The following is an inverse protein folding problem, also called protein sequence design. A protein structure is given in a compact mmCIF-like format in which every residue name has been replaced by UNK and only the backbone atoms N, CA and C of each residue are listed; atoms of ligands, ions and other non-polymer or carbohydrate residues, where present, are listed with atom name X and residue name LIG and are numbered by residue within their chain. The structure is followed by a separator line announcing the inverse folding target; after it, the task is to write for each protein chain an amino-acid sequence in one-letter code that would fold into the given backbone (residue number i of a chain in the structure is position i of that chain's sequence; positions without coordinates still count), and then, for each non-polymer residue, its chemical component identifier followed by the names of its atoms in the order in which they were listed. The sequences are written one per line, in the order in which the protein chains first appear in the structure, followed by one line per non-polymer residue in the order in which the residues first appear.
data_IF_695889858585
#
_entry.id   IF_695889858585
#
_cell.length_a   1.000
_cell.length_b   1.000
_cell.length_c   1.000
_cell.angle_alpha   90.00
_cell.angle_beta   90.00
_cell.angle_gamma   90.00
#
_symmetry.space_group_name_H-M   'P 1'
#
loop_
_entity.id
_entity.type
_entity.pdbx_description
1 polymer ?
#
# COMPACT_ATOMS: atom_id res chain seq x y z
N UNK A 1 8.35 16.24 -10.54
CA UNK A 1 9.10 15.28 -9.56
C UNK A 1 8.77 14.10 -9.37
N UNK A 2 9.16 12.75 -10.17
CA UNK A 2 8.58 11.44 -9.87
C UNK A 2 9.60 11.29 -8.03
N UNK A 3 8.75 10.53 -7.07
CA UNK A 3 9.64 9.88 -6.13
C UNK A 3 9.22 8.40 -6.16
N UNK A 4 10.11 7.60 -5.39
CA UNK A 4 10.18 5.91 -5.57
C UNK A 4 10.41 6.03 -4.05
N UNK A 5 9.61 4.65 -3.70
CA UNK A 5 9.77 4.33 -2.43
C UNK A 5 9.89 2.43 -2.48
N UNK A 6 10.71 1.92 -1.95
CA UNK A 6 11.01 0.27 -2.17
C UNK A 6 11.01 -0.09 -0.88
N UNK A 7 10.52 -1.51 0.00
CA UNK A 7 10.18 -2.11 0.60
C UNK A 7 10.63 -3.26 0.76
N UNK A 8 11.35 -4.16 1.39
CA UNK A 8 11.68 -5.62 1.63
C UNK A 8 11.61 -5.99 3.21
N UNK A 9 11.00 -7.19 3.09
CA UNK A 9 11.14 -7.85 4.00
C UNK A 9 10.75 -9.32 3.84
N UNK A 10 11.43 -10.05 4.97
CA UNK A 10 11.13 -11.03 5.14
C UNK A 10 10.14 -11.73 6.49
N UNK A 11 9.35 -12.57 5.91
CA UNK A 11 8.14 -12.89 6.97
C UNK A 11 8.26 -14.45 7.02
N UNK A 12 8.03 -14.54 8.40
CA UNK A 12 8.28 -16.64 8.72
C UNK A 12 6.34 -16.63 9.05
N UNK A 13 6.11 -16.68 7.23
CA UNK A 13 4.77 -17.11 7.34
C UNK A 13 4.21 -17.56 5.86
N UNK A 14 3.73 -18.31 5.92
CA UNK A 14 3.06 -19.00 4.24
C UNK A 14 2.65 -17.98 3.73
N UNK A 15 2.88 -18.16 2.43
CA UNK A 15 2.92 -17.40 1.85
C UNK A 15 1.65 -17.10 1.01
N UNK A 16 0.50 -17.99 1.16
CA UNK A 16 -1.01 -17.71 0.83
C UNK A 16 -1.48 -17.12 1.55
N UNK A 17 -1.11 -17.08 3.04
CA UNK A 17 -1.74 -16.52 3.99
C UNK A 17 -1.47 -15.02 4.04
N UNK A 18 0.26 -14.79 3.56
CA UNK A 18 0.42 -13.14 3.39
C UNK A 18 0.04 -12.67 2.19
N UNK A 19 -0.32 -13.28 1.15
CA UNK A 19 -0.94 -12.46 0.15
C UNK A 19 -2.53 -11.82 0.52
N UNK A 20 -3.43 -13.55 1.40
CA UNK A 20 -4.84 -13.26 0.94
C UNK A 20 -4.93 -11.60 1.92
N UNK A 21 -3.64 -11.67 2.96
CA UNK A 21 -3.88 -10.45 3.90
C UNK A 21 -3.67 -9.30 3.51
N UNK A 22 -2.21 -9.26 2.01
CA UNK A 22 -2.77 -7.88 1.69
C UNK A 22 -3.42 -7.94 0.79
N UNK A 23 -4.39 -8.96 -0.22
CA UNK A 23 -5.54 -8.70 -1.46
C UNK A 23 -6.42 -8.16 -0.20
N UNK A 24 -6.73 -8.47 1.07
CA UNK A 24 -8.11 -7.46 1.93
C UNK A 24 -7.45 -6.26 1.98
N UNK A 25 -8.04 -5.60 1.17
CA UNK A 25 -8.49 -3.87 1.27
C UNK A 25 -8.96 -3.27 2.47
N UNK A 26 -9.95 -4.02 2.96
CA UNK A 26 -10.75 -3.02 3.86
C UNK A 26 -10.00 -3.42 5.31
N UNK A 27 -9.17 -4.43 5.50
CA UNK A 27 -7.68 -4.49 6.60
C UNK A 27 -7.07 -3.23 6.91
N UNK A 28 -6.74 -2.77 5.58
CA UNK A 28 -5.67 -1.62 5.82
C UNK A 28 -5.84 -0.46 6.97
N UNK A 29 -7.24 0.03 7.39
CA UNK A 29 -7.72 0.63 8.33
C UNK A 29 -6.68 0.03 9.61
N UNK A 30 -6.19 -1.30 9.44
CA UNK A 30 -5.78 -1.17 10.96
C UNK A 30 -4.50 -1.15 11.06
N UNK A 31 -4.10 -0.54 10.34
CA UNK A 31 -1.99 -0.59 9.85
C UNK A 31 -1.47 0.69 9.21
N UNK A 32 -1.86 1.53 8.35
CA UNK A 32 -1.94 2.32 7.81
C UNK A 32 -2.33 3.33 8.64
N UNK A 33 -1.05 4.09 9.12
CA UNK A 33 -0.99 5.13 9.91
C UNK A 33 -1.55 6.14 9.60
N UNK A 34 -3.14 6.83 10.68
CA UNK A 34 -3.72 7.47 9.99
C UNK A 34 -5.07 7.35 9.19
N UNK A 35 -5.30 6.56 8.85
CA UNK A 35 -6.24 5.81 7.87
C UNK A 35 -7.13 5.26 8.58
N UNK A 36 -8.69 6.29 8.38
CA UNK A 36 -9.43 6.17 8.63
C UNK A 36 -10.72 5.16 8.63
N UNK A 37 -10.52 4.88 6.98
CA UNK A 37 -11.59 3.92 6.46
C UNK A 37 -10.81 3.71 4.94
N UNK A 38 -11.22 2.50 4.71
CA UNK A 38 -11.15 1.13 3.67
C UNK A 38 -12.11 0.86 3.09
N UNK A 39 -12.66 1.21 2.00
CA UNK A 39 -14.07 1.00 1.50
C UNK A 39 -13.58 -0.28 -0.31
N UNK A 40 -14.41 -1.09 -0.06
CA UNK A 40 -14.22 -1.69 -1.31
C UNK A 40 -15.47 -1.08 -2.06
N UNK A 41 -14.94 -0.28 -3.28
CA UNK A 41 -16.19 0.44 -3.95
C UNK A 41 -16.89 -0.21 -5.33
N UNK A 42 -15.44 -1.12 -6.05
CA UNK A 42 -16.00 -1.94 -6.79
C UNK A 42 -15.01 -3.16 -6.91
N UNK A 43 -15.86 -4.38 -7.47
CA UNK A 43 -14.95 -6.13 -7.92
C UNK A 43 -15.47 -6.40 -8.64
N UNK A 44 -14.34 -6.79 -9.90
CA UNK A 44 -14.89 -7.62 -11.19
C UNK A 44 -13.72 -8.78 -11.04
N UNK A 45 -13.61 -9.22 -12.08
CA UNK A 45 -12.89 -10.68 -12.26
C UNK A 45 -11.41 -10.05 -12.92
N UNK A 46 -10.88 -8.76 -13.20
CA UNK A 46 -9.96 -8.38 -13.25
C UNK A 46 -9.35 -7.45 -12.95
N UNK A 47 -9.94 -6.57 -11.49
CA UNK A 47 -9.56 -5.37 -10.55
C UNK A 47 -10.08 -5.27 -9.46
N UNK A 48 -10.43 -4.57 -9.14
CA UNK A 48 -10.62 -3.96 -7.58
C UNK A 48 -10.77 -2.52 -7.27
N UNK A 49 -11.86 -1.91 -6.86
CA UNK A 49 -11.97 -0.10 -7.09
C UNK A 49 -11.90 0.28 -5.30
N UNK A 50 -10.86 0.57 -4.83
CA UNK A 50 -10.99 0.68 -2.93
C UNK A 50 -10.82 2.33 -3.18
N UNK A 51 -11.00 2.63 -1.76
CA UNK A 51 -10.44 4.43 -1.39
C UNK A 51 -10.70 4.11 -0.07
N UNK A 52 -9.40 4.50 0.19
CA UNK A 52 -8.95 4.75 1.36
C UNK A 52 -8.94 6.49 1.67
N UNK A 53 -9.53 6.76 3.25
CA UNK A 53 -9.28 7.69 3.86
C UNK A 53 -8.74 8.29 4.74
N UNK A 54 -7.37 9.28 4.88
CA UNK A 54 -6.70 8.90 5.53
C UNK A 54 -5.93 10.60 5.56
N UNK A 55 -5.32 10.75 6.79
CA UNK A 55 -5.08 11.89 7.78
C UNK A 55 -3.41 12.03 7.23
N UNK A 56 -2.80 13.37 6.88
CA UNK A 56 -1.68 13.59 6.44
C UNK A 56 -1.54 15.27 6.49
N UNK A 57 -0.76 15.31 7.53
CA UNK A 57 -0.17 17.18 8.06
C UNK A 57 -1.73 17.66 8.06
N UNK A 58 -2.51 17.13 9.15
CA UNK A 58 -3.30 17.46 9.57
C UNK A 58 -4.74 18.00 8.72
N UNK A 59 -4.43 17.54 7.54
CA UNK A 59 -5.51 17.72 6.19
C UNK A 59 -6.11 15.76 6.55
N UNK A 60 -7.19 15.94 6.21
CA UNK A 60 -7.96 14.53 5.51
C UNK A 60 -7.61 14.26 3.87
N UNK A 61 -7.81 13.51 3.22
CA UNK A 61 -7.03 13.10 2.37
C UNK A 61 -7.71 11.79 1.84
N UNK A 62 -8.87 11.95 0.53
CA UNK A 62 -9.06 10.78 0.27
C UNK A 62 -8.37 10.25 -1.54
N UNK A 63 -8.40 8.49 -1.15
CA UNK A 63 -7.35 8.13 -2.69
C UNK A 63 -8.07 6.78 -2.90
N UNK A 64 -8.82 6.93 -4.20
CA UNK A 64 -9.11 5.63 -5.28
C UNK A 64 -8.16 4.91 -5.58
N UNK A 65 -8.15 3.87 -5.97
CA UNK A 65 -7.28 3.30 -6.76
C UNK A 65 -8.19 2.15 -7.36
N UNK A 66 -7.37 1.26 -8.43
CA UNK A 66 -7.70 0.68 -8.74
C UNK A 66 -6.48 -0.44 -8.93
N UNK A 67 -6.77 -1.68 -8.57
CA UNK A 67 -5.99 -2.90 -7.91
C UNK A 67 -6.00 -3.82 -8.92
N UNK A 68 -4.81 -4.05 -9.33
CA UNK A 68 -5.16 -5.71 -10.43
C UNK A 68 -4.67 -7.16 -9.82
N UNK A 69 -5.07 -7.75 -9.06
CA UNK A 69 -4.86 -8.82 -8.62
C UNK A 69 -4.57 -9.87 -9.33
N UNK A 70 -3.54 -10.24 -9.69
CA UNK A 70 -2.92 -11.59 -10.11
C UNK A 70 -1.82 -12.54 -9.23
N UNK A 71 -1.25 -13.23 -9.99
CA UNK A 71 -0.20 -14.34 -8.78
C UNK A 71 0.46 -13.96 -8.08
N UNK A 72 0.36 -13.75 -7.24
CA UNK A 72 1.25 -13.22 -6.13
C UNK A 72 1.57 -12.07 -6.35
N UNK A 73 0.73 -11.16 -6.63
CA UNK A 73 1.12 -9.56 -7.36
C UNK A 73 -0.01 -8.92 -7.06
N UNK A 74 0.03 -7.48 -6.42
CA UNK A 74 -1.14 -6.86 -7.18
C UNK A 74 -0.67 -5.15 -7.38
N UNK A 75 -1.35 -5.07 -8.61
CA UNK A 75 -0.63 -3.59 -9.48
C UNK A 75 -1.82 -2.50 -8.69
N UNK A 76 -1.03 -1.36 -8.21
CA UNK A 76 -2.54 -0.20 -7.51
C UNK A 76 -2.20 0.98 -8.49
N UNK A 77 -3.04 1.29 -9.05
CA UNK A 77 -3.37 2.43 -9.89
C UNK A 77 -4.25 3.49 -9.36
N UNK A 78 -3.69 5.01 -8.68
CA UNK A 78 -4.74 5.99 -8.60
C UNK A 78 -5.53 6.32 -9.89
N UNK A 79 -6.92 6.37 -9.04
CA UNK A 79 -7.90 6.56 -10.12
C UNK A 79 -8.21 8.24 -9.86
N UNK A 80 -8.16 8.41 -8.84
CA UNK A 80 -8.76 10.34 -7.87
C UNK A 80 -7.76 10.38 -6.77
N UNK A 81 -7.25 10.95 -6.28
CA UNK A 81 -6.82 11.35 -5.30
C UNK A 81 -5.78 12.34 -5.03
N UNK A 82 -4.47 12.62 -4.14
CA UNK A 82 -4.20 13.97 -3.85
C UNK A 82 -2.69 13.94 -5.01
N UNK A 83 -2.66 12.76 -5.68
CA UNK A 83 -1.48 13.07 -5.90
C UNK A 83 -1.92 12.97 -7.62
N UNK A 84 -0.55 13.81 -8.37
CA UNK A 84 -0.49 14.10 -9.79
C UNK A 84 -0.69 12.22 -10.02
N UNK A 85 0.10 11.88 -9.96
CA UNK A 85 0.00 10.20 -10.53
C UNK A 85 0.70 9.39 -9.03
N UNK A 86 0.57 7.68 -9.19
CA UNK A 86 0.42 7.31 -8.07
C UNK A 86 0.56 5.73 -8.56
N UNK A 87 1.40 4.95 -8.42
CA UNK A 87 1.72 3.40 -9.05
C UNK A 87 2.30 2.55 -8.38
N UNK A 88 1.69 1.80 -7.26
CA UNK A 88 2.09 0.72 -6.50
C UNK A 88 2.25 -0.13 -7.76
N UNK A 89 2.62 -1.51 -6.41
CA UNK A 89 3.45 -2.35 -6.63
C UNK A 89 3.78 -3.40 -5.34
N UNK A 90 2.70 -4.52 -5.29
CA UNK A 90 3.35 -5.55 -4.09
C UNK A 90 3.80 -6.93 -4.82
N UNK A 91 4.60 -7.49 -4.45
CA UNK A 91 4.92 -8.67 -5.26
C UNK A 91 5.28 -9.73 -3.50
N UNK A 92 5.03 -10.75 -3.40
CA UNK A 92 4.65 -12.11 -2.61
C UNK A 92 5.54 -12.69 -3.35
N UNK A 93 6.77 -13.52 -2.86
CA UNK A 93 7.55 -14.83 -3.29
C UNK A 93 8.09 -15.48 -2.03
N UNK A 94 7.55 -16.79 -2.29
CA UNK A 94 7.61 -17.80 -1.50
C UNK A 94 9.06 -17.92 -1.36
N UNK A 95 9.61 -18.26 -0.49
CA UNK A 95 11.05 -18.83 -0.06
C UNK A 95 11.05 -19.87 0.36
N UNK A 96 10.62 -20.26 1.32
CA UNK A 96 10.42 -21.75 1.61
C UNK A 96 9.11 -22.12 2.29
N UNK A 97 8.63 -23.50 2.80
CA UNK A 97 7.60 -23.67 3.55
C UNK A 97 6.36 -22.68 4.30
N UNK A 98 7.28 -22.13 4.55
CA UNK A 98 6.88 -20.95 6.40
C UNK A 98 7.73 -19.42 5.49
N UNK A 99 8.22 -18.96 4.90
CA UNK A 99 9.29 -17.93 4.79
C UNK A 99 8.82 -17.65 3.78
N UNK A 100 8.16 -16.10 3.08
CA UNK A 100 7.59 -15.30 2.59
C UNK A 100 8.46 -13.73 2.63
N UNK A 101 9.04 -13.92 0.98
CA UNK A 101 9.63 -12.31 0.70
C UNK A 101 8.61 -11.61 -0.12
N UNK A 102 8.26 -10.50 0.96
CA UNK A 102 7.19 -9.26 0.16
C UNK A 102 8.31 -8.53 -0.10
N UNK A 103 8.04 -7.64 -1.42
CA UNK A 103 8.44 -6.49 -2.05
C UNK A 103 7.20 -5.84 -2.21
N UNK A 104 7.37 -4.55 -1.96
CA UNK A 104 6.18 -3.36 -1.78
C UNK A 104 7.13 -2.42 -2.83
N UNK A 105 6.93 -1.81 -4.22
CA UNK A 105 7.53 -0.52 -4.51
C UNK A 105 6.35 0.68 -5.10
N UNK A 106 6.53 2.12 -4.81
CA UNK A 106 5.56 2.41 -5.82
C UNK A 106 6.44 3.89 -6.05
N UNK A 107 5.59 4.20 -6.91
CA UNK A 107 6.54 5.62 -7.78
C UNK A 107 5.10 6.36 -7.79
N UNK A 108 5.47 7.77 -7.51
CA UNK A 108 4.54 8.42 -7.86
C UNK A 108 5.12 10.18 -7.66
N UNK A 109 3.86 10.89 -7.52
CA UNK A 109 4.08 12.51 -8.19
C UNK A 109 3.36 13.07 -7.49
N UNK A 110 4.00 13.89 -5.96
CA UNK A 110 2.86 15.11 -5.87
C UNK A 110 2.74 16.59 -6.25
N UNK A 111 1.75 17.06 -5.84
CA UNK A 111 1.62 18.48 -6.37
C UNK A 111 2.73 19.20 -5.79
N UNK A 112 2.59 20.48 -6.40
CA UNK A 112 3.93 21.25 -5.79
C UNK A 112 3.69 21.61 -4.30
N UNK A 113 2.83 21.85 -3.71
CA UNK A 113 2.80 22.30 -2.44
C UNK A 113 2.83 21.70 -1.58
N UNK A 114 2.26 20.30 -1.69
CA UNK A 114 2.27 18.81 -0.84
C UNK A 114 3.98 18.43 -1.44
N UNK A 115 4.48 18.59 -2.40
CA UNK A 115 5.94 18.48 -2.84
C UNK A 115 6.72 19.64 -1.59
N UNK A 116 7.12 20.35 -1.57
CA UNK A 116 7.70 21.13 -0.40
C UNK A 116 7.28 20.88 0.99
N UNK A 117 5.99 20.47 1.17
CA UNK A 117 5.33 20.50 2.51
C UNK A 117 6.16 19.00 3.05
N UNK A 118 6.60 18.15 2.20
CA UNK A 118 6.34 16.81 2.56
C UNK A 118 8.18 16.20 2.34
N UNK A 119 9.07 16.30 2.95
CA UNK A 119 10.24 15.65 2.53
C UNK A 119 10.43 14.46 2.67
N UNK A 120 11.49 13.87 1.83
CA UNK A 120 11.66 12.43 1.36
C UNK A 120 11.55 11.46 2.53
N UNK A 121 12.24 12.00 3.97
CA UNK A 121 12.39 11.26 5.03
C UNK A 121 11.01 11.04 5.67
N UNK A 122 10.26 12.30 5.38
CA UNK A 122 8.46 11.83 5.97
C UNK A 122 7.87 10.86 4.95
N UNK A 123 8.07 10.85 3.94
CA UNK A 123 7.25 10.07 3.07
C UNK A 123 8.19 8.42 3.26
N UNK A 124 9.10 8.24 3.52
CA UNK A 124 9.53 6.84 3.57
C UNK A 124 9.58 6.69 5.01
N UNK A 125 9.31 7.18 5.74
CA UNK A 125 9.05 6.96 7.48
C UNK A 125 7.55 6.68 7.28
N UNK A 126 6.59 7.36 6.67
CA UNK A 126 5.04 7.22 6.40
C UNK A 126 4.60 5.69 5.91
N UNK A 127 5.65 5.56 4.63
CA UNK A 127 5.56 3.69 4.17
C UNK A 127 6.20 2.68 4.77
N UNK A 128 7.17 3.03 5.15
CA UNK A 128 8.12 1.85 6.25
C UNK A 128 6.78 1.75 7.77
N UNK A 129 6.61 2.88 8.36
CA UNK A 129 5.54 2.68 9.63
C UNK A 129 4.14 1.79 8.89
N UNK A 130 3.52 2.29 7.57
CA UNK A 130 2.68 1.58 7.23
C UNK A 130 2.72 0.00 6.90
N UNK A 131 3.79 -0.29 6.19
CA UNK A 131 4.49 -1.88 6.02
C UNK A 131 5.14 -2.52 7.21
N UNK A 132 5.17 -1.94 8.03
CA UNK A 132 6.19 -2.55 9.27
C UNK A 132 5.00 -2.81 9.90
N UNK A 133 3.54 -2.31 10.18
CA UNK A 133 2.31 -2.38 10.23
C UNK A 133 1.96 -3.58 10.17
N UNK A 134 1.88 -4.04 8.89
CA UNK A 134 1.41 -4.82 8.09
C UNK A 134 2.22 -6.19 8.52
N UNK A 135 3.40 -6.27 9.00
CA UNK A 135 4.27 -7.51 9.03
C UNK A 135 4.12 -7.92 10.26
N UNK A 136 3.71 -6.47 11.08
CA UNK A 136 3.35 -6.98 12.46
C UNK A 136 1.93 -7.70 12.92
N UNK A 137 1.03 -7.32 12.39
CA UNK A 137 -0.15 -8.19 12.22
C UNK A 137 -0.29 -9.83 11.29
N UNK A 138 0.90 -9.60 10.95
CA UNK A 138 1.16 -10.90 9.79
C UNK A 138 1.51 -11.93 10.92
N UNK A 139 2.73 -11.21 11.95
CA UNK A 139 3.74 -12.01 13.01
C UNK A 139 2.76 -12.31 13.87
N UNK A 140 1.66 -11.72 14.60
CA UNK A 140 0.51 -12.50 15.50
C UNK A 140 0.00 -13.51 15.82
#
# INVERSE_FOLDING_TARGET
MTRTVKFEKLIQTDHKLVFREISNFETYVSYVPGCSKAVLVERTDAYEVGKLEFNLLFKNYSITSKNYISDNKIKIEQIDGPFISFEGEWRVIKKDKNITKIIFTANFELPSLLNKLLSENSIDIFFKNSLEGFVDKLSD
#
